data_IF_793292402511
#
_entry.id   IF_793292402511
#
_cell.length_a   1.000
_cell.length_b   1.000
_cell.length_c   1.000
_cell.angle_alpha   90.00
_cell.angle_beta   90.00
_cell.angle_gamma   90.00
#
_symmetry.space_group_name_H-M   'P 1'
#
loop_
_entity.id
_entity.type
_entity.pdbx_description
1 polymer ?
#
# COMPACT_ATOMS: atom_id res chain seq x y z
N UNK A 1 -11.13 -15.92 2.10
CA UNK A 1 -9.48 -15.36 2.09
C UNK A 1 -9.56 -13.94 2.34
N UNK A 2 -8.80 -13.50 3.34
CA UNK A 2 -9.30 -12.15 3.97
C UNK A 2 -8.24 -11.00 3.39
N UNK A 3 -8.35 -9.68 3.58
CA UNK A 3 -7.15 -8.99 2.94
C UNK A 3 -7.30 -7.50 3.54
N UNK A 4 -6.29 -6.69 3.90
CA UNK A 4 -5.99 -5.75 4.12
C UNK A 4 -5.86 -4.61 2.64
N UNK A 5 -6.74 -3.70 2.71
CA UNK A 5 -7.12 -2.57 1.35
C UNK A 5 -6.94 -1.21 2.22
N UNK A 6 -5.90 -0.78 1.43
CA UNK A 6 -5.24 0.73 1.82
C UNK A 6 -5.78 1.35 0.86
N UNK A 7 -6.68 2.43 0.96
CA UNK A 7 -7.01 3.44 -0.46
C UNK A 7 -6.49 4.92 -0.30
N UNK A 8 -6.74 5.42 -1.27
CA UNK A 8 -6.60 6.76 -1.47
C UNK A 8 -5.13 7.08 -0.88
N UNK A 9 -4.23 6.28 -1.28
CA UNK A 9 -2.57 6.66 -0.95
C UNK A 9 -1.87 7.98 -1.95
N UNK A 10 -1.69 8.57 -1.73
CA UNK A 10 -1.02 9.89 -2.57
C UNK A 10 0.32 10.17 -2.27
N UNK A 11 0.80 10.17 -3.49
CA UNK A 11 2.46 10.18 -3.34
C UNK A 11 2.55 11.45 -4.34
N UNK A 12 3.98 12.07 -4.64
CA UNK A 12 4.48 12.58 -5.79
C UNK A 12 5.91 12.20 -6.17
N UNK A 13 5.51 11.91 -7.46
CA UNK A 13 6.49 11.58 -8.61
C UNK A 13 6.37 11.80 -9.88
N UNK A 14 8.38 11.46 -9.74
CA UNK A 14 9.04 11.91 -11.17
C UNK A 14 8.87 10.76 -12.47
N UNK A 15 7.74 9.76 -12.03
CA UNK A 15 7.69 8.71 -13.00
C UNK A 15 6.65 8.83 -14.66
N UNK A 16 7.47 9.38 -15.56
CA UNK A 16 6.16 9.27 -16.65
C UNK A 16 7.04 9.18 -18.16
N UNK A 17 6.70 9.19 -19.32
CA UNK A 17 7.45 8.57 -20.85
C UNK A 17 8.28 10.59 -21.23
N UNK A 18 7.04 11.86 -20.89
CA UNK A 18 7.37 12.71 -21.31
C UNK A 18 8.33 13.10 -20.44
N UNK A 19 9.97 13.80 -20.53
CA UNK A 19 10.58 14.82 -20.18
C UNK A 19 10.00 15.74 -19.02
N UNK A 20 8.68 16.07 -18.97
CA UNK A 20 8.19 16.66 -17.92
C UNK A 20 7.33 16.28 -16.88
N UNK A 21 6.94 14.92 -17.10
CA UNK A 21 6.55 14.64 -15.78
C UNK A 21 7.60 13.84 -15.13
N UNK A 22 9.22 13.86 -16.09
CA UNK A 22 10.22 13.44 -15.24
C UNK A 22 10.68 14.87 -14.54
N UNK A 23 10.21 15.68 -14.91
CA UNK A 23 11.36 17.45 -14.92
C UNK A 23 9.94 17.88 -13.37
N UNK A 24 9.22 18.13 -13.56
CA UNK A 24 7.51 18.76 -12.65
C UNK A 24 7.51 17.94 -11.93
N UNK A 25 7.02 16.14 -12.47
CA UNK A 25 5.99 15.96 -11.63
C UNK A 25 4.69 15.84 -11.45
N UNK A 26 4.34 15.18 -10.77
CA UNK A 26 2.92 14.84 -10.60
C UNK A 26 2.40 13.63 -9.37
N UNK A 27 0.99 14.02 -9.30
CA UNK A 27 0.41 13.50 -8.10
C UNK A 27 -0.02 12.09 -8.26
N UNK A 28 0.19 10.90 -8.00
CA UNK A 28 -0.07 9.77 -7.97
C UNK A 28 -1.07 9.22 -6.92
N UNK A 29 -2.08 8.69 -6.96
CA UNK A 29 -2.87 7.91 -6.43
C UNK A 29 -2.93 6.39 -6.13
N UNK A 30 -3.00 5.73 -5.25
CA UNK A 30 -2.88 4.23 -5.52
C UNK A 30 -3.71 3.71 -4.24
N UNK A 31 -4.79 2.57 -5.06
CA UNK A 31 -5.08 1.62 -4.29
C UNK A 31 -4.62 0.30 -4.43
N UNK A 32 -4.45 -0.38 -3.12
CA UNK A 32 -3.78 -1.29 -2.80
C UNK A 32 -4.65 -2.37 -2.14
N UNK A 33 -4.72 -3.99 -2.44
CA UNK A 33 -5.39 -5.16 -1.98
C UNK A 33 -4.23 -6.27 -1.56
N UNK A 34 -3.85 -6.58 -0.86
CA UNK A 34 -3.10 -7.27 0.08
C UNK A 34 -3.68 -8.53 0.45
N UNK A 35 -3.46 -9.80 -0.37
CA UNK A 35 -4.33 -11.31 -0.09
C UNK A 35 -3.89 -12.11 1.06
N UNK A 36 -3.77 -12.10 1.95
CA UNK A 36 -3.64 -12.91 3.26
C UNK A 36 -4.23 -13.65 4.10
N UNK A 37 -3.54 -14.60 4.56
CA UNK A 37 -4.48 -15.48 5.87
C UNK A 37 -4.34 -14.79 7.03
N UNK A 38 -5.40 -14.27 7.49
CA UNK A 38 -5.34 -13.34 8.90
C UNK A 38 -5.74 -14.32 10.01
N UNK A 39 -6.40 -15.35 9.92
CA UNK A 39 -6.80 -16.10 10.95
C UNK A 39 -6.17 -16.17 11.94
N UNK A 40 -4.37 -16.22 12.26
CA UNK A 40 -3.70 -16.20 12.91
C UNK A 40 -3.83 -15.21 13.96
N UNK A 41 -3.87 -13.95 13.20
CA UNK A 41 -3.90 -12.38 13.94
C UNK A 41 -5.41 -12.80 14.59
N UNK A 42 -6.23 -12.72 14.18
CA UNK A 42 -7.82 -13.19 14.34
C UNK A 42 -7.95 -13.47 15.15
N UNK A 43 -6.80 -14.59 15.67
CA UNK A 43 -6.92 -15.94 16.63
C UNK A 43 -6.16 -15.22 18.08
N UNK A 44 -5.16 -14.71 17.75
CA UNK A 44 -4.30 -14.10 18.92
C UNK A 44 -4.46 -13.06 19.04
N UNK A 45 -4.70 -12.01 18.30
CA UNK A 45 -4.91 -10.70 18.96
C UNK A 45 -3.52 -9.82 19.27
N UNK A 46 -2.65 -10.55 18.36
CA UNK A 46 -1.29 -9.88 18.48
C UNK A 46 -0.89 -9.33 16.71
N UNK A 47 -0.63 -7.72 16.88
CA UNK A 47 0.03 -7.99 15.65
C UNK A 47 0.87 -8.29 15.34
N UNK A 48 1.84 -9.29 16.01
CA UNK A 48 3.29 -9.94 15.20
C UNK A 48 2.48 -11.02 13.95
N UNK A 49 1.55 -11.42 14.78
CA UNK A 49 0.80 -12.40 13.50
C UNK A 49 0.01 -11.94 12.57
N UNK A 50 -0.02 -10.91 11.77
CA UNK A 50 0.13 -10.18 10.78
C UNK A 50 1.08 -9.31 9.99
N UNK A 51 0.59 -9.11 8.94
CA UNK A 51 1.50 -8.24 8.13
C UNK A 51 1.21 -6.67 8.80
N UNK A 52 2.43 -6.02 9.18
CA UNK A 52 2.19 -4.51 9.67
C UNK A 52 2.57 -3.79 8.31
N UNK A 53 1.51 -3.31 7.62
CA UNK A 53 1.11 -2.40 6.72
C UNK A 53 1.94 -1.39 6.56
N UNK A 54 2.44 -0.77 7.90
CA UNK A 54 3.13 0.52 8.56
C UNK A 54 4.54 0.58 8.36
N UNK A 55 4.94 -0.30 8.16
CA UNK A 55 6.48 -0.83 8.37
C UNK A 55 7.04 -1.14 7.14
N UNK A 56 8.41 -1.09 6.39
CA UNK A 56 8.93 -1.35 5.80
C UNK A 56 9.79 -2.59 5.92
#
# INVERSE_FOLDING_TARGET
MDCIKLSNIRCYGYTGYLPEEQTLGQWFEVDLTMWLDLSPAGESDDLSDTMDYRQT
#
